data_IF_508545435117
#
_entry.id   IF_508545435117
#
_cell.length_a   1.000
_cell.length_b   1.000
_cell.length_c   1.000
_cell.angle_alpha   90.00
_cell.angle_beta   90.00
_cell.angle_gamma   90.00
#
_symmetry.space_group_name_H-M   'P 1'
#
loop_
_entity.id
_entity.type
_entity.pdbx_description
1 polymer ?
#
# COMPACT_ATOMS: atom_id res chain seq x y z
N UNK A 1 29.89 10.27 -5.33
CA UNK A 1 28.33 10.45 -6.50
C UNK A 1 27.39 9.96 -4.69
N UNK A 2 26.39 10.82 -4.25
CA UNK A 2 26.06 10.98 -3.17
C UNK A 2 24.70 9.91 -3.10
N UNK A 3 24.91 8.51 -2.80
CA UNK A 3 23.71 7.71 -2.93
C UNK A 3 22.70 8.58 -2.24
N UNK A 4 21.64 8.79 -3.19
CA UNK A 4 20.02 9.38 -2.67
C UNK A 4 19.78 7.96 -2.36
N UNK A 5 19.32 8.14 -1.36
CA UNK A 5 18.67 7.10 -0.76
C UNK A 5 17.11 6.48 -1.21
N UNK A 6 17.23 6.04 -2.56
CA UNK A 6 16.21 5.49 -2.78
C UNK A 6 14.75 5.26 -1.98
N UNK A 7 14.05 6.30 -2.00
CA UNK A 7 12.75 5.18 -0.98
C UNK A 7 12.15 4.54 -1.64
N UNK A 8 11.79 3.60 -1.33
CA UNK A 8 10.53 2.08 -2.22
C UNK A 8 9.28 2.38 -1.55
N UNK A 9 8.59 2.09 -2.85
CA UNK A 9 7.26 1.98 -2.58
C UNK A 9 6.82 1.04 -2.88
N UNK A 10 5.33 0.97 -2.24
CA UNK A 10 4.46 -0.28 -2.88
C UNK A 10 3.49 0.66 -3.11
N UNK A 11 3.00 -0.15 -4.16
CA UNK A 11 1.65 0.37 -5.31
C UNK A 11 0.62 -0.85 -4.94
N UNK A 12 -0.91 -0.61 -4.51
CA UNK A 12 -1.84 -1.57 -4.39
C UNK A 12 -2.82 -0.43 -5.36
N UNK A 13 -3.05 -1.85 -6.71
CA UNK A 13 -4.48 -0.79 -7.53
C UNK A 13 -5.43 -1.97 -7.47
N UNK A 14 -6.91 -1.37 -6.64
CA UNK A 14 -7.84 -2.15 -6.09
C UNK A 14 -8.83 -2.35 -6.86
N UNK A 15 -9.19 -2.81 -7.82
CA UNK A 15 -11.06 -2.92 -8.27
C UNK A 15 -11.82 -3.83 -7.07
N UNK A 16 -12.55 -2.54 -6.83
CA UNK A 16 -14.06 -3.43 -5.71
C UNK A 16 -15.13 -3.66 -6.65
N UNK A 17 -15.49 -4.79 -6.29
CA UNK A 17 -16.70 -4.71 -6.48
C UNK A 17 -17.85 -3.94 -6.27
N UNK A 18 -19.03 -3.10 -6.91
CA UNK A 18 -19.73 -2.14 -6.90
C UNK A 18 -20.37 -2.23 -5.68
N UNK A 19 -20.48 -1.57 -4.67
CA UNK A 19 -21.75 -1.51 -3.35
C UNK A 19 -20.77 -2.37 -2.09
N UNK A 20 -19.42 -2.33 -2.31
CA UNK A 20 -18.58 -2.83 -1.26
C UNK A 20 -17.75 -2.26 -1.10
N UNK A 21 -17.02 -0.91 -1.89
CA UNK A 21 -16.44 0.14 -1.06
C UNK A 21 -16.00 0.00 0.47
N UNK A 22 -17.14 0.64 1.27
CA UNK A 22 -17.04 0.32 2.48
C UNK A 22 -16.71 -0.81 3.08
N UNK A 23 -17.32 -1.58 2.83
CA UNK A 23 -16.11 -2.97 3.40
C UNK A 23 -14.98 -3.27 3.12
N UNK A 24 -14.08 -2.93 2.13
CA UNK A 24 -13.28 -2.86 1.42
C UNK A 24 -12.29 -1.43 1.96
N UNK A 25 -12.69 -0.73 2.58
CA UNK A 25 -12.57 0.31 3.38
C UNK A 25 -11.80 -0.19 4.40
N UNK A 26 -12.86 -0.57 5.25
CA UNK A 26 -12.54 -1.19 6.32
C UNK A 26 -11.79 -2.32 6.47
N UNK A 27 -11.48 -3.20 5.72
CA UNK A 27 -10.58 -4.57 5.60
C UNK A 27 -9.32 -3.96 4.87
N UNK A 28 -9.31 -2.96 4.52
CA UNK A 28 -8.15 -1.93 4.13
C UNK A 28 -7.01 -1.58 5.34
N UNK A 29 -8.22 -0.82 6.06
CA UNK A 29 -7.49 0.05 7.10
C UNK A 29 -6.86 -1.20 8.34
N UNK A 30 -7.93 -2.25 8.28
CA UNK A 30 -7.35 -3.08 9.35
C UNK A 30 -6.41 -3.55 8.82
N UNK A 31 -5.52 -4.15 7.90
CA UNK A 31 -4.30 -4.66 7.17
C UNK A 31 -3.16 -3.50 7.45
N UNK A 32 -3.75 -2.16 6.99
CA UNK A 32 -2.74 -0.95 7.31
C UNK A 32 -2.67 -1.24 8.99
N UNK A 33 -3.36 -0.96 9.59
CA UNK A 33 -3.45 -1.15 11.42
C UNK A 33 -2.14 -2.51 11.63
N UNK A 34 -2.75 -3.46 11.40
CA UNK A 34 -1.71 -4.94 11.53
C UNK A 34 -0.41 -4.54 11.02
N UNK A 35 -0.57 -3.98 9.75
CA UNK A 35 0.94 -3.98 9.17
C UNK A 35 1.66 -3.17 9.98
N UNK A 36 1.61 -1.98 10.51
CA UNK A 36 2.13 -1.06 11.52
C UNK A 36 2.60 -1.61 13.13
N UNK A 37 1.99 -2.71 13.57
CA UNK A 37 2.20 -3.54 14.39
C UNK A 37 3.43 -4.04 14.16
N UNK A 38 4.09 -4.96 13.05
CA UNK A 38 5.25 -5.58 13.14
C UNK A 38 6.36 -4.22 11.96
N UNK A 39 5.63 -3.42 11.20
CA UNK A 39 6.37 -2.45 10.43
C UNK A 39 6.04 -0.63 11.12
N UNK A 40 6.20 -0.97 12.12
CA UNK A 40 5.95 1.03 13.16
C UNK A 40 6.02 1.77 12.35
N UNK A 41 7.21 2.16 11.57
CA UNK A 41 7.38 3.25 10.85
C UNK A 41 6.92 2.78 9.61
N UNK A 42 5.98 1.96 8.93
CA UNK A 42 5.32 2.43 7.97
C UNK A 42 4.17 2.79 7.72
N UNK A 43 4.28 3.78 6.61
CA UNK A 43 3.23 4.52 6.26
C UNK A 43 2.31 4.38 4.70
N UNK A 44 1.12 4.39 4.73
CA UNK A 44 0.32 4.19 3.85
C UNK A 44 -0.80 5.34 3.50
N UNK A 45 -1.37 5.64 2.31
CA UNK A 45 -2.48 6.55 1.95
C UNK A 45 -3.50 5.29 1.08
N UNK A 46 -4.49 5.20 1.22
CA UNK A 46 -5.71 4.73 0.23
C UNK A 46 -6.14 5.90 -0.29
N UNK A 47 -6.16 6.06 -1.69
CA UNK A 47 -7.17 7.09 -2.40
C UNK A 47 -8.13 6.09 -3.33
N UNK A 48 -9.31 7.23 -3.24
CA UNK A 48 -10.16 6.58 -4.05
C UNK A 48 -10.26 7.29 -5.50
N UNK A 49 -10.17 6.35 -6.47
CA UNK A 49 -9.94 7.34 -8.03
C UNK A 49 -11.54 7.89 -8.47
N UNK A 50 -11.17 9.22 -9.08
CA UNK A 50 -12.48 9.80 -9.20
C UNK A 50 -13.02 9.32 -10.49
N UNK A 51 -12.10 8.61 -11.49
CA UNK A 51 -12.57 8.29 -13.13
C UNK A 51 -13.35 7.19 -13.01
N UNK A 52 -12.55 6.45 -11.96
CA UNK A 52 -12.99 4.98 -11.71
C UNK A 52 -13.79 4.79 -10.83
N UNK A 53 -15.22 5.09 -10.74
CA UNK A 53 -15.91 4.75 -9.11
C UNK A 53 -15.44 3.84 -8.56
N UNK A 54 -14.81 2.54 -8.68
CA UNK A 54 -14.84 1.17 -7.74
C UNK A 54 -13.49 1.47 -7.68
N UNK A 55 -12.62 1.80 -8.24
CA UNK A 55 -10.66 1.94 -8.37
C UNK A 55 -10.53 2.82 -6.81
N UNK A 56 -9.59 2.06 -5.93
CA UNK A 56 -8.75 2.79 -5.20
C UNK A 56 -7.51 1.99 -5.45
N UNK A 57 -6.28 3.20 -4.78
CA UNK A 57 -4.88 2.99 -5.41
C UNK A 57 -4.59 3.01 -3.67
N UNK A 58 -3.46 2.57 -3.17
CA UNK A 58 -2.98 2.25 -2.09
C UNK A 58 -1.64 2.83 -2.27
N UNK A 59 -0.67 3.23 -1.55
CA UNK A 59 0.86 3.57 -1.74
C UNK A 59 1.33 4.29 -0.80
N UNK A 60 2.76 3.94 -0.34
CA UNK A 60 3.04 4.22 0.98
C UNK A 60 4.99 4.37 0.41
N UNK A 61 5.74 4.85 1.06
CA UNK A 61 7.03 5.08 1.34
C UNK A 61 7.70 3.60 1.97
N UNK A 62 8.73 3.06 2.02
CA UNK A 62 9.25 2.23 3.06
C UNK A 62 10.68 2.20 2.91
N UNK A 63 11.46 1.89 4.30
CA UNK A 63 12.55 2.13 4.42
C UNK A 63 14.01 1.69 3.62
N UNK A 64 13.36 0.28 3.17
CA UNK A 64 13.97 -0.69 1.95
C UNK A 64 13.60 -1.55 1.11
N UNK A 65 14.13 -2.08 0.38
CA UNK A 65 13.62 -2.85 -0.60
C UNK A 65 13.19 -4.51 0.42
N UNK A 66 14.38 -4.66 1.47
CA UNK A 66 14.32 -5.66 2.06
C UNK A 66 12.71 -5.42 2.95
N UNK A 67 12.67 -4.90 3.85
CA UNK A 67 11.26 -4.13 4.61
C UNK A 67 10.36 -4.77 3.46
N UNK A 68 9.76 -4.02 2.30
CA UNK A 68 8.44 -4.51 1.34
C UNK A 68 8.75 -5.77 0.85
N UNK A 69 10.30 -6.88 0.92
CA UNK A 69 9.90 -8.22 0.83
C UNK A 69 9.58 -8.65 2.03
N UNK A 70 10.47 -8.52 2.82
CA UNK A 70 9.61 -9.08 4.64
C UNK A 70 7.93 -8.72 4.73
N UNK A 71 7.14 -7.58 4.27
CA UNK A 71 6.02 -7.18 4.39
C UNK A 71 5.39 -8.24 3.41
N UNK A 72 5.58 -8.55 2.49
CA UNK A 72 5.00 -9.32 1.43
C UNK A 72 4.79 -10.58 1.72
N UNK A 73 6.12 -10.94 2.20
CA UNK A 73 5.90 -12.56 3.06
C UNK A 73 5.51 -12.63 4.07
N UNK A 74 4.86 -11.75 4.58
CA UNK A 74 4.57 -11.72 6.15
C UNK A 74 2.85 -12.53 6.02
N UNK A 75 2.30 -13.36 7.35
CA UNK A 75 1.05 -13.28 6.97
C UNK A 75 0.16 -12.33 7.59
N UNK A 76 0.48 -10.98 7.82
CA UNK A 76 -0.09 -9.94 7.77
C UNK A 76 -0.62 -9.56 6.43
N UNK A 77 0.43 -9.36 5.42
CA UNK A 77 -0.25 -8.91 4.25
C UNK A 77 -1.03 -9.95 3.30
N UNK A 78 -0.24 -11.67 3.75
CA UNK A 78 -1.12 -12.73 2.66
C UNK A 78 -2.16 -12.97 3.45
N UNK A 79 -2.56 -12.60 4.90
CA UNK A 79 -3.79 -13.10 4.91
C UNK A 79 -4.78 -11.77 4.78
N UNK A 80 -4.47 -10.32 5.07
CA UNK A 80 -5.17 -9.30 4.33
C UNK A 80 -5.73 -9.25 3.31
N UNK A 81 -4.63 -9.60 2.22
CA UNK A 81 -4.79 -9.72 1.00
C UNK A 81 -6.28 -10.80 0.80
N UNK A 82 -5.97 -11.83 0.92
CA UNK A 82 -6.69 -12.93 0.84
C UNK A 82 -8.12 -12.84 1.78
N UNK A 83 -8.44 -11.86 2.89
CA UNK A 83 -9.61 -11.19 3.37
C UNK A 83 -10.18 -10.37 2.78
N UNK A 84 -9.29 -9.58 1.99
CA UNK A 84 -10.21 -8.87 0.69
C UNK A 84 -10.63 -9.23 -0.60
N UNK A 85 -9.87 -10.56 -0.89
CA UNK A 85 -10.27 -10.96 -2.10
C UNK A 85 -11.55 -11.28 -2.45
N UNK A 86 -12.86 -11.52 -1.50
CA UNK A 86 -14.32 -11.81 -2.12
C UNK A 86 -15.08 -10.24 -2.53
N UNK A 87 -14.00 -9.30 -1.80
CA UNK A 87 -14.62 -7.68 -2.52
C UNK A 87 -14.02 -7.26 -3.36
N UNK A 88 -13.44 -7.75 -3.92
CA UNK A 88 -12.55 -7.28 -5.33
C UNK A 88 -13.12 -8.13 -6.56
N UNK A 89 -12.81 -6.92 -7.91
CA UNK A 89 -12.89 -7.91 -9.37
C UNK A 89 -11.67 -7.97 -9.67
N UNK A 90 -10.99 -7.35 -9.06
CA UNK A 90 -9.12 -6.82 -9.84
C UNK A 90 -8.14 -6.49 -8.41
N UNK A 91 -7.00 -7.38 -8.77
CA UNK A 91 -6.00 -6.63 -7.60
C UNK A 91 -4.99 -6.54 -7.99
N UNK A 92 -3.98 -5.51 -8.37
CA UNK A 92 -2.64 -5.76 -8.51
C UNK A 92 -1.30 -5.19 -7.18
N UNK A 93 -0.68 -5.28 -7.50
CA UNK A 93 0.67 -5.07 -7.02
C UNK A 93 1.82 -4.85 -7.23
N UNK A 94 2.79 -3.88 -6.88
CA UNK A 94 3.63 -3.55 -7.81
C UNK A 94 4.69 -2.76 -6.42
N UNK A 95 6.10 -3.16 -6.95
CA UNK A 95 7.01 -2.40 -6.06
C UNK A 95 7.33 -1.15 -6.88
N UNK A 96 8.16 -0.04 -6.23
CA UNK A 96 8.13 1.24 -7.48
C UNK A 96 9.52 1.66 -6.39
N UNK A 97 10.18 1.75 -7.29
CA UNK A 97 11.68 2.48 -6.78
C UNK A 97 11.48 4.45 -7.61
N UNK A 98 11.51 5.56 -6.35
CA UNK A 98 11.49 6.69 -6.21
C UNK A 98 12.38 6.98 -7.45
N UNK A 99 12.07 7.83 -8.77
CA UNK A 99 12.60 8.32 -9.78
C UNK A 99 12.60 9.86 -9.80
N UNK A 100 11.72 10.97 -9.18
CA UNK A 100 12.17 11.41 -8.64
C UNK A 100 10.81 12.46 -7.51
N UNK A 101 11.16 13.76 -6.91
CA UNK A 101 10.05 13.88 -6.19
C UNK A 101 10.43 15.43 -5.35
N UNK A 102 9.42 16.34 -5.39
CA UNK A 102 9.51 17.91 -4.92
C UNK A 102 8.69 17.94 -3.81
N UNK A 103 9.58 18.72 -2.40
CA UNK A 103 8.56 19.00 -1.42
C UNK A 103 8.43 17.91 -0.29
N UNK A 104 8.75 16.78 -0.83
CA UNK A 104 9.12 15.77 0.18
C UNK A 104 10.00 14.75 0.65
N UNK A 105 10.49 15.79 1.40
CA UNK A 105 11.39 15.16 2.57
C UNK A 105 10.94 13.46 3.50
N UNK A 106 11.69 12.57 2.70
CA UNK A 106 11.08 11.12 3.36
C UNK A 106 11.25 11.05 4.76
N UNK A 107 11.87 11.99 5.50
CA UNK A 107 12.60 12.02 6.53
C UNK A 107 11.78 13.15 7.68
N UNK A 108 10.45 14.08 6.97
CA UNK A 108 10.24 14.85 7.94
C UNK A 108 8.54 14.54 8.11
N UNK A 109 8.37 12.73 8.28
CA UNK A 109 7.12 12.89 8.10
C UNK A 109 7.03 11.45 9.27
#
# INVERSE_FOLDING_TARGET
MEVADVSVYTLGIWLVHPGRENDFIQAWRDLARKTREDFPHAKAVLMHDRDVRNRFISTGPWESLEQVEQWRASDVFTQGVASMKDLLEHFESRTLDEAASIGWDATDM
#
